data_IF_954782332620
#
_entry.id   IF_954782332620
#
_cell.length_a   1.000
_cell.length_b   1.000
_cell.length_c   1.000
_cell.angle_alpha   90.00
_cell.angle_beta   90.00
_cell.angle_gamma   90.00
#
_symmetry.space_group_name_H-M   'P 1'
#
loop_
_entity.id
_entity.type
_entity.pdbx_description
1 polymer ?
#
# COMPACT_ATOMS: atom_id res chain seq x y z
N UNK A 1 -55.83 -14.09 -19.78
CA UNK A 1 -54.05 -14.34 -20.39
C UNK A 1 -53.46 -13.00 -21.04
N UNK A 2 -53.98 -11.77 -21.96
CA UNK A 2 -53.45 -10.79 -22.24
C UNK A 2 -53.25 -9.84 -21.03
N UNK A 3 -53.88 -9.79 -19.93
CA UNK A 3 -53.67 -8.95 -18.85
C UNK A 3 -52.31 -9.35 -18.07
N UNK A 4 -52.51 -10.47 -17.97
CA UNK A 4 -51.76 -11.42 -17.23
C UNK A 4 -49.76 -10.92 -17.88
N UNK A 5 -50.53 -11.38 -18.97
CA UNK A 5 -48.72 -10.76 -19.81
C UNK A 5 -48.30 -9.27 -19.77
N UNK A 6 -49.56 -8.59 -19.86
CA UNK A 6 -49.09 -7.00 -20.11
C UNK A 6 -48.60 -6.82 -18.28
N UNK A 7 -49.39 -7.17 -17.49
CA UNK A 7 -48.81 -6.86 -16.10
C UNK A 7 -47.21 -7.29 -16.11
N UNK A 8 -47.23 -8.62 -16.08
CA UNK A 8 -45.89 -9.14 -16.08
C UNK A 8 -44.72 -8.27 -16.86
N UNK A 9 -45.11 -8.08 -18.06
CA UNK A 9 -44.65 -7.43 -18.48
C UNK A 9 -44.15 -6.18 -18.21
N UNK A 10 -44.88 -5.49 -18.05
CA UNK A 10 -44.67 -3.87 -17.30
C UNK A 10 -43.67 -4.06 -16.00
N UNK A 11 -44.43 -5.02 -14.81
CA UNK A 11 -43.66 -5.49 -14.12
C UNK A 11 -41.72 -6.00 -14.07
N UNK A 12 -41.93 -6.58 -15.16
CA UNK A 12 -40.07 -6.49 -15.95
C UNK A 12 -39.68 -5.94 -16.13
N UNK A 13 -40.26 -4.84 -17.10
CA UNK A 13 -39.97 -3.31 -17.64
C UNK A 13 -39.79 -2.36 -16.31
N UNK A 14 -40.10 -2.64 -15.27
CA UNK A 14 -39.70 -1.28 -13.84
C UNK A 14 -38.90 -2.28 -13.39
N UNK A 15 -38.67 -3.47 -12.97
CA UNK A 15 -37.86 -4.12 -12.37
C UNK A 15 -36.10 -3.71 -13.39
N UNK A 16 -36.19 -3.71 -14.26
CA UNK A 16 -35.43 -3.35 -15.50
C UNK A 16 -34.79 -1.74 -15.41
N UNK A 17 -35.64 -1.14 -15.13
CA UNK A 17 -35.85 0.26 -14.97
C UNK A 17 -35.66 0.84 -13.88
N UNK A 18 -35.58 -0.12 -12.69
CA UNK A 18 -35.24 0.40 -11.49
C UNK A 18 -33.98 -0.33 -11.11
N UNK A 19 -33.34 -1.71 -11.95
CA UNK A 19 -31.95 -1.60 -11.74
C UNK A 19 -31.10 -0.80 -12.69
N UNK A 20 -31.38 -0.48 -13.88
CA UNK A 20 -30.83 0.29 -14.69
C UNK A 20 -30.22 1.74 -13.55
N UNK A 21 -31.57 2.20 -12.95
CA UNK A 21 -31.33 3.44 -12.26
C UNK A 21 -30.38 3.24 -11.28
N UNK A 22 -30.37 2.06 -10.58
CA UNK A 22 -29.43 1.65 -9.44
C UNK A 22 -28.15 1.46 -9.73
N UNK A 23 -27.74 0.84 -10.89
CA UNK A 23 -26.61 0.97 -11.67
C UNK A 23 -26.54 2.25 -11.52
N UNK A 24 -26.54 3.57 -12.07
CA UNK A 24 -26.23 4.59 -12.85
C UNK A 24 -26.07 5.43 -11.39
N UNK A 25 -26.84 5.59 -10.37
CA UNK A 25 -26.79 5.71 -9.21
C UNK A 25 -25.48 5.48 -8.19
N UNK A 26 -25.36 4.04 -8.50
CA UNK A 26 -23.97 3.32 -7.31
C UNK A 26 -22.90 3.80 -8.67
N UNK A 27 -22.84 4.18 -9.76
CA UNK A 27 -21.93 4.33 -10.67
C UNK A 27 -21.65 6.19 -10.23
N UNK A 28 -22.65 7.10 -9.87
CA UNK A 28 -22.31 8.22 -9.83
C UNK A 28 -21.97 8.52 -7.88
N UNK A 29 -22.08 7.33 -6.96
CA UNK A 29 -21.30 7.62 -6.03
C UNK A 29 -19.86 6.82 -6.14
N UNK A 30 -19.54 5.93 -6.59
CA UNK A 30 -18.38 5.10 -7.09
C UNK A 30 -17.39 6.51 -7.51
N UNK A 31 -18.06 7.19 -8.87
CA UNK A 31 -17.06 8.03 -9.45
C UNK A 31 -16.87 9.20 -7.43
N UNK A 32 -18.04 9.73 -7.04
CA UNK A 32 -17.29 10.20 -6.64
C UNK A 32 -16.47 9.66 -5.08
N UNK A 33 -16.45 8.82 -4.63
CA UNK A 33 -15.70 8.26 -3.95
C UNK A 33 -14.05 8.14 -4.34
N UNK A 34 -13.86 7.96 -5.65
CA UNK A 34 -12.86 7.92 -6.77
C UNK A 34 -12.27 9.23 -6.46
N UNK A 35 -13.00 10.04 -6.57
CA UNK A 35 -12.65 11.86 -6.44
C UNK A 35 -12.28 11.96 -5.60
N UNK A 36 -13.34 11.94 -4.25
CA UNK A 36 -12.50 12.17 -2.87
C UNK A 36 -11.55 11.44 -2.63
N UNK A 37 -11.02 10.27 -2.95
CA UNK A 37 -9.91 9.50 -2.56
C UNK A 37 -8.62 9.71 -3.24
N UNK A 38 -8.51 10.39 -4.33
CA UNK A 38 -7.96 10.89 -5.01
C UNK A 38 -7.29 12.81 -4.85
N UNK A 39 -8.63 13.67 -3.98
CA UNK A 39 -7.63 14.42 -3.40
C UNK A 39 -7.41 14.10 -2.05
N UNK A 40 -8.11 12.51 -1.56
CA UNK A 40 -7.07 12.88 0.04
C UNK A 40 -5.62 12.21 -0.30
N UNK A 41 -5.23 12.11 -1.78
CA UNK A 41 -3.95 11.03 -1.72
C UNK A 41 -2.70 12.61 -1.95
N UNK A 42 -3.56 13.67 -2.00
CA UNK A 42 -2.53 15.54 -2.27
C UNK A 42 -1.41 15.19 -3.12
N UNK A 43 -2.14 14.64 -4.35
CA UNK A 43 -1.04 15.05 -5.67
C UNK A 43 -0.30 13.62 -6.10
N UNK A 44 -0.22 12.65 -4.86
CA UNK A 44 0.39 11.25 -5.31
C UNK A 44 -0.60 11.02 -6.71
N UNK A 45 -1.62 10.74 -6.61
CA UNK A 45 -2.84 10.01 -7.48
C UNK A 45 -3.15 11.10 -8.72
N UNK A 46 -3.29 11.07 -9.34
CA UNK A 46 -3.75 12.16 -10.20
C UNK A 46 -5.07 11.81 -11.69
N UNK A 47 -5.88 11.90 -11.56
CA UNK A 47 -7.21 11.41 -12.95
C UNK A 47 -6.27 11.93 -14.05
N UNK A 48 -6.55 11.18 -15.05
CA UNK A 48 -5.77 11.41 -16.38
C UNK A 48 -7.58 11.59 -16.89
N UNK A 49 -8.13 10.27 -17.10
CA UNK A 49 -9.43 9.94 -17.67
C UNK A 49 -10.17 9.08 -17.31
N UNK A 50 -11.40 9.52 -17.45
CA UNK A 50 -12.98 8.62 -16.70
C UNK A 50 -13.71 8.42 -17.61
N UNK A 51 -14.10 7.15 -18.06
CA UNK A 51 -15.25 6.92 -19.39
C UNK A 51 -16.35 6.00 -18.17
N UNK A 52 -17.31 6.86 -18.22
CA UNK A 52 -18.33 6.30 -16.92
C UNK A 52 -19.21 5.49 -18.34
N UNK A 53 -19.10 4.30 -17.64
CA UNK A 53 -21.00 3.44 -18.66
C UNK A 53 -22.13 2.64 -17.79
N UNK A 54 -22.66 2.73 -17.82
CA UNK A 54 -24.25 2.02 -17.01
C UNK A 54 -23.88 0.88 -15.91
N UNK A 55 -22.65 0.25 -16.46
CA UNK A 55 -22.42 -0.88 -15.29
C UNK A 55 -20.86 -1.28 -15.00
N UNK A 56 -20.01 -0.56 -15.53
CA UNK A 56 -18.83 -0.17 -15.61
C UNK A 56 -18.48 1.22 -16.65
N UNK A 57 -16.88 1.29 -15.60
CA UNK A 57 -16.27 2.16 -15.68
C UNK A 57 -14.65 1.88 -16.24
N UNK A 58 -14.49 2.98 -16.79
CA UNK A 58 -12.89 2.63 -17.17
C UNK A 58 -12.00 4.18 -16.28
N UNK A 59 -11.16 3.83 -15.54
CA UNK A 59 -10.25 5.02 -14.80
C UNK A 59 -8.88 5.31 -15.16
N UNK A 60 -8.49 5.83 -15.86
CA UNK A 60 -7.06 5.99 -16.09
C UNK A 60 -6.23 6.62 -15.00
N UNK A 61 -5.37 6.56 -14.03
CA UNK A 61 -5.00 6.99 -12.99
C UNK A 61 -3.17 7.55 -13.07
N UNK A 62 -2.77 8.30 -12.48
CA UNK A 62 -0.92 8.82 -12.83
C UNK A 62 -0.52 8.08 -11.38
N UNK A 63 -0.07 7.14 -11.07
CA UNK A 63 0.73 7.33 -9.42
C UNK A 63 1.60 8.24 -9.45
N UNK A 64 2.28 8.87 -9.00
CA UNK A 64 3.44 9.72 -9.35
C UNK A 64 4.19 9.00 -7.90
N UNK A 65 5.36 8.24 -7.96
CA UNK A 65 6.32 7.82 -7.06
C UNK A 65 7.64 8.55 -6.49
N UNK A 66 7.28 10.05 -5.69
CA UNK A 66 8.61 10.56 -5.28
C UNK A 66 9.41 9.65 -4.43
N UNK A 67 9.00 8.85 -4.04
CA UNK A 67 9.41 7.79 -2.90
C UNK A 67 11.09 7.82 -3.49
N UNK A 68 12.59 7.92 -3.56
CA UNK A 68 13.56 7.28 -3.90
C UNK A 68 14.52 5.87 -3.13
N UNK A 69 14.38 5.28 -3.45
CA UNK A 69 15.02 4.88 -4.73
C UNK A 69 14.04 4.43 -6.09
N UNK A 70 12.68 4.36 -5.91
CA UNK A 70 12.27 3.69 -6.99
C UNK A 70 11.23 4.90 -7.67
N UNK A 71 11.29 6.23 -6.75
CA UNK A 71 10.74 7.19 -7.66
C UNK A 71 11.98 7.66 -8.81
N UNK A 72 13.65 7.60 -8.69
CA UNK A 72 14.45 7.98 -9.60
C UNK A 72 14.07 7.31 -10.80
N UNK A 73 13.69 5.68 -10.44
CA UNK A 73 13.38 4.97 -11.75
C UNK A 73 11.89 4.90 -12.52
N UNK A 74 11.31 5.23 -11.36
CA UNK A 74 9.79 4.89 -12.13
C UNK A 74 8.85 5.99 -11.82
N UNK A 75 8.84 7.44 -12.37
CA UNK A 75 7.99 8.18 -12.02
C UNK A 75 6.65 8.32 -13.34
N UNK A 76 5.76 8.56 -12.86
CA UNK A 76 4.48 8.35 -13.61
C UNK A 76 4.03 7.19 -13.95
N UNK A 77 3.56 5.84 -13.31
CA UNK A 77 3.09 5.15 -13.18
C UNK A 77 1.81 5.42 -13.60
N UNK A 78 0.93 4.73 -15.34
CA UNK A 78 0.08 4.99 -15.67
C UNK A 78 -0.96 3.62 -14.89
N UNK A 79 -1.97 4.12 -14.26
CA UNK A 79 -2.71 2.89 -13.45
C UNK A 79 -4.24 2.72 -14.49
N UNK A 80 -4.69 1.50 -15.01
CA UNK A 80 -5.99 1.20 -15.65
C UNK A 80 -6.92 0.82 -14.11
N UNK A 81 -8.03 1.64 -13.64
CA UNK A 81 -8.69 0.98 -12.76
C UNK A 81 -10.05 0.15 -13.72
N UNK A 82 -10.34 -0.92 -14.51
CA UNK A 82 -11.99 -1.65 -14.83
C UNK A 82 -12.74 -1.52 -13.43
N UNK A 83 -13.64 -0.49 -12.91
CA UNK A 83 -14.59 -0.44 -12.39
C UNK A 83 -15.78 -1.10 -12.63
N UNK A 84 -16.17 -2.01 -12.25
CA UNK A 84 -17.89 -2.52 -12.30
C UNK A 84 -18.52 -2.35 -11.54
N UNK A 85 -19.62 -1.71 -11.78
CA UNK A 85 -20.85 -1.15 -10.12
C UNK A 85 -21.87 -1.60 -10.58
N UNK A 86 -23.13 -1.66 -9.64
CA UNK A 86 -24.59 -1.94 -10.05
C UNK A 86 -24.70 -3.03 -8.75
N UNK A 87 -26.09 -3.30 -8.70
CA UNK A 87 -27.15 -4.11 -7.98
C UNK A 87 -26.25 -5.62 -7.72
N UNK A 88 -25.69 -6.31 -9.19
CA UNK A 88 -25.51 -7.52 -9.45
C UNK A 88 -24.32 -7.14 -10.39
N UNK A 89 -22.56 -7.26 -9.67
CA UNK A 89 -21.51 -7.70 -10.67
C UNK A 89 -21.30 -8.80 -11.49
N UNK A 90 -21.29 -8.65 -12.59
CA UNK A 90 -21.52 -9.79 -13.16
C UNK A 90 -20.07 -10.29 -13.56
N UNK A 91 -19.18 -11.06 -13.00
CA UNK A 91 -17.51 -11.81 -12.99
C UNK A 91 -17.93 -12.76 -13.61
N UNK A 92 -17.44 -13.63 -13.48
CA UNK A 92 -17.09 -15.15 -13.26
C UNK A 92 -18.55 -16.14 -13.02
N UNK A 93 -18.56 -15.17 -11.55
CA UNK A 93 -19.93 -15.65 -10.83
C UNK A 93 -20.69 -14.22 -10.10
N UNK A 94 -21.72 -13.74 -10.71
CA UNK A 94 -22.45 -13.11 -10.48
C UNK A 94 -23.05 -12.61 -9.02
N UNK A 95 -22.10 -11.90 -8.46
CA UNK A 95 -22.24 -11.78 -6.91
C UNK A 95 -23.27 -10.19 -6.08
N UNK A 96 -23.66 -10.19 -5.40
CA UNK A 96 -24.45 -9.01 -4.95
C UNK A 96 -23.03 -7.95 -4.50
N UNK A 97 -23.13 -6.73 -4.60
CA UNK A 97 -21.85 -5.71 -4.35
C UNK A 97 -22.28 -4.42 -4.55
N UNK A 98 -21.65 -3.06 -3.96
CA UNK A 98 -21.68 -1.94 -4.49
C UNK A 98 -20.62 -1.78 -5.74
N UNK A 99 -19.67 -2.19 -5.56
CA UNK A 99 -18.71 -2.41 -6.91
C UNK A 99 -17.37 -2.94 -7.13
N UNK A 100 -16.82 -3.42 -7.62
CA UNK A 100 -15.88 -4.15 -8.07
C UNK A 100 -14.74 -3.67 -9.03
N UNK A 101 -13.69 -3.61 -8.50
CA UNK A 101 -12.07 -2.66 -8.97
C UNK A 101 -11.36 -3.87 -9.79
N UNK A 102 -10.55 -3.81 -10.92
CA UNK A 102 -9.72 -4.36 -11.45
C UNK A 102 -8.79 -3.40 -12.07
N UNK A 103 -7.38 -3.25 -11.01
CA UNK A 103 -6.31 -2.42 -11.17
C UNK A 103 -5.04 -3.20 -11.43
N UNK A 104 -4.99 -2.41 -12.62
CA UNK A 104 -3.64 -3.12 -13.36
C UNK A 104 -2.93 -2.08 -13.77
N UNK A 105 -1.31 -2.00 -14.25
CA UNK A 105 -0.19 -1.03 -14.94
C UNK A 105 -0.75 -0.88 -16.33
N UNK A 106 -0.86 0.31 -16.59
CA UNK A 106 -1.21 0.50 -18.84
C UNK A 106 -0.11 0.20 -19.27
N UNK A 107 0.93 -1.14 -19.28
CA UNK A 107 2.42 -0.88 -19.92
C UNK A 107 2.08 -0.12 -20.88
N UNK A 108 0.63 0.06 -22.50
CA UNK A 108 0.49 0.31 -23.39
C UNK A 108 0.73 2.01 -23.40
N UNK A 109 1.10 2.49 -22.06
CA UNK A 109 1.04 3.73 -21.80
C UNK A 109 2.26 4.28 -21.45
N UNK A 110 3.33 2.83 -20.81
CA UNK A 110 4.53 3.78 -20.31
C UNK A 110 5.65 4.22 -21.58
N UNK A 111 6.23 4.95 -21.47
CA UNK A 111 7.64 5.24 -22.29
C UNK A 111 8.34 4.11 -22.24
N UNK A 112 9.22 4.53 -23.62
CA UNK A 112 10.24 2.89 -24.04
C UNK A 112 10.58 2.19 -22.89
N UNK A 113 11.62 3.25 -22.15
CA UNK A 113 12.62 2.81 -20.64
C UNK A 113 11.87 2.13 -19.45
N UNK A 114 10.99 2.71 -19.48
CA UNK A 114 10.57 2.01 -18.40
C UNK A 114 9.66 0.61 -18.83
N UNK A 115 8.98 0.93 -19.83
CA UNK A 115 8.70 -0.17 -20.67
C UNK A 115 9.21 -1.47 -20.40
N UNK A 116 10.54 -1.22 -21.22
CA UNK A 116 11.70 -1.67 -21.17
C UNK A 116 12.09 -2.61 -19.69
N UNK A 117 12.26 -1.64 -18.93
CA UNK A 117 12.62 -2.30 -17.36
C UNK A 117 11.53 -3.03 -17.08
N UNK A 118 10.12 -3.28 -17.30
CA UNK A 118 8.98 -4.06 -16.83
C UNK A 118 9.42 -5.33 -17.38
N UNK A 119 9.58 -5.06 -18.53
CA UNK A 119 9.33 -6.27 -19.48
C UNK A 119 10.95 -7.11 -19.04
N UNK A 120 12.35 -6.96 -19.02
CA UNK A 120 13.38 -7.16 -18.28
C UNK A 120 12.96 -8.12 -16.86
N UNK A 121 12.18 -6.92 -15.94
CA UNK A 121 12.08 -7.11 -14.16
C UNK A 121 11.26 -8.49 -14.28
N UNK A 122 9.91 -8.29 -14.65
CA UNK A 122 8.76 -9.52 -14.63
C UNK A 122 8.70 -9.99 -15.75
N UNK A 123 9.80 -10.76 -16.56
CA UNK A 123 9.44 -11.61 -17.88
C UNK A 123 8.47 -11.34 -19.16
N UNK A 124 8.26 -10.10 -19.32
CA UNK A 124 6.74 -9.61 -19.85
C UNK A 124 5.51 -10.01 -19.58
N UNK A 125 5.85 -10.54 -17.54
CA UNK A 125 4.28 -10.52 -17.44
C UNK A 125 3.60 -8.94 -16.49
N UNK A 126 2.39 -9.05 -16.54
CA UNK A 126 2.07 -7.67 -15.69
C UNK A 126 2.44 -7.80 -14.43
N UNK A 127 3.58 -6.34 -14.26
CA UNK A 127 3.73 -6.85 -12.98
C UNK A 127 3.01 -6.79 -11.57
N UNK A 128 1.87 -6.14 -11.55
CA UNK A 128 0.78 -6.31 -10.36
C UNK A 128 -0.64 -6.18 -11.09
N UNK A 129 -0.96 -6.64 -10.09
CA UNK A 129 -2.84 -6.69 -10.55
C UNK A 129 -3.18 -6.33 -9.24
N UNK A 130 -4.23 -5.41 -8.75
CA UNK A 130 -5.16 -5.41 -7.32
C UNK A 130 -6.89 -5.59 -7.55
N UNK A 131 -7.43 -6.10 -7.55
CA UNK A 131 -8.59 -6.42 -7.13
C UNK A 131 -9.67 -6.29 -5.83
N UNK A 132 -10.74 -5.00 -5.79
CA UNK A 132 -11.44 -4.80 -4.93
C UNK A 132 -12.87 -4.56 -5.15
N UNK A 133 -13.07 -5.57 -4.02
CA UNK A 133 -14.74 -5.50 -4.04
C UNK A 133 -15.15 -4.79 -3.20
N UNK A 134 -16.34 -3.53 -3.52
CA UNK A 134 -17.10 -3.20 -2.38
C UNK A 134 -18.48 -4.08 -2.20
N UNK A 135 -18.41 -4.19 -0.64
CA UNK A 135 -20.68 -5.10 -0.33
C UNK A 135 -20.84 -3.70 0.46
N UNK A 136 -22.30 -4.30 0.50
CA UNK A 136 -23.08 -3.15 0.40
C UNK A 136 -23.51 -3.09 1.85
N UNK A 137 -22.38 -3.45 3.07
CA UNK A 137 -22.12 -2.93 4.34
C UNK A 137 -21.36 -1.80 4.02
N UNK A 138 -20.61 -1.72 2.46
CA UNK A 138 -19.73 -0.78 3.19
C UNK A 138 -17.92 -1.21 2.92
N UNK A 139 -17.87 -2.84 3.72
CA UNK A 139 -16.95 -3.41 3.86
C UNK A 139 -16.11 -3.45 2.32
N UNK A 140 -15.18 -3.34 2.31
CA UNK A 140 -14.52 -3.46 0.99
C UNK A 140 -13.19 -4.99 1.29
N UNK A 141 -13.15 -5.97 0.53
CA UNK A 141 -11.93 -6.74 0.48
C UNK A 141 -11.21 -6.35 -0.37
N UNK A 142 -10.21 -6.56 -0.28
CA UNK A 142 -9.05 -6.40 -1.60
C UNK A 142 -7.64 -7.24 -1.74
N UNK A 143 -7.38 -7.59 -2.91
CA UNK A 143 -6.58 -8.50 -3.13
C UNK A 143 -5.38 -7.98 -4.08
N UNK A 144 -3.88 -8.07 -3.34
CA UNK A 144 -3.20 -7.52 -4.63
C UNK A 144 -1.72 -8.66 -5.00
N UNK A 145 -1.54 -8.42 -5.76
CA UNK A 145 -0.81 -9.95 -6.51
C UNK A 145 0.74 -8.90 -7.10
N UNK A 146 2.04 -8.69 -6.38
CA UNK A 146 3.01 -8.38 -6.98
C UNK A 146 3.48 -10.33 -8.53
N UNK A 147 3.48 -9.71 -9.40
CA UNK A 147 4.70 -11.21 -10.15
C UNK A 147 5.81 -11.27 -9.81
N UNK A 148 6.46 -12.47 -10.13
CA UNK A 148 7.81 -13.11 -9.97
C UNK A 148 8.80 -12.09 -10.79
N UNK A 149 9.87 -11.46 -10.07
CA UNK A 149 10.65 -10.56 -10.91
C UNK A 149 12.05 -11.06 -10.09
N UNK A 150 12.86 -10.80 -11.16
CA UNK A 150 14.17 -10.64 -11.01
C UNK A 150 15.35 -9.92 -11.69
N UNK A 151 16.13 -9.25 -10.93
CA UNK A 151 17.21 -8.24 -11.30
C UNK A 151 18.67 -8.23 -10.88
N UNK A 152 19.27 -8.50 -11.84
CA UNK A 152 20.67 -8.24 -11.77
C UNK A 152 20.92 -6.55 -12.27
N UNK A 153 21.79 -6.07 -11.14
CA UNK A 153 22.58 -4.90 -11.76
C UNK A 153 24.16 -5.65 -12.02
N UNK A 154 24.89 -5.41 -13.28
CA UNK A 154 26.28 -5.41 -13.73
C UNK A 154 27.21 -4.65 -12.80
N UNK A 155 26.87 -3.23 -12.68
CA UNK A 155 27.65 -2.34 -12.22
C UNK A 155 27.78 -2.65 -10.52
N UNK A 156 26.81 -3.17 -9.93
CA UNK A 156 26.84 -3.53 -8.27
C UNK A 156 26.96 -5.21 -7.84
N UNK A 157 27.16 -5.86 -8.75
CA UNK A 157 27.19 -7.19 -9.07
C UNK A 157 25.90 -7.61 -8.17
N UNK A 158 24.61 -7.18 -8.21
CA UNK A 158 23.50 -7.33 -7.09
C UNK A 158 22.83 -7.96 -7.89
N UNK A 159 22.14 -9.40 -7.45
CA UNK A 159 21.18 -9.91 -8.01
C UNK A 159 20.26 -9.92 -6.69
N UNK A 160 18.60 -9.57 -7.10
CA UNK A 160 17.74 -9.62 -6.71
C UNK A 160 16.58 -10.85 -7.17
N UNK A 161 15.51 -11.66 -6.30
CA UNK A 161 14.47 -12.08 -7.15
C UNK A 161 13.66 -12.31 -5.57
N UNK A 162 12.42 -12.12 -6.15
CA UNK A 162 11.22 -12.22 -5.40
C UNK A 162 10.26 -12.85 -6.18
N UNK A 163 10.01 -14.32 -5.71
CA UNK A 163 9.04 -15.44 -6.28
C UNK A 163 7.35 -15.04 -5.81
N UNK A 164 7.32 -13.45 -6.27
CA UNK A 164 5.93 -12.63 -5.94
C UNK A 164 5.30 -12.73 -4.75
N UNK A 165 4.83 -11.57 -4.47
CA UNK A 165 4.29 -11.60 -3.23
C UNK A 165 2.20 -11.26 -3.39
N UNK A 166 1.92 -11.26 -2.62
CA UNK A 166 -0.01 -11.63 -2.54
C UNK A 166 -0.07 -10.97 -1.02
N UNK A 167 -1.10 -10.06 -1.18
CA UNK A 167 -1.52 -9.35 -0.37
C UNK A 167 -2.72 -9.29 -0.06
N UNK A 168 -3.89 -9.43 0.80
CA UNK A 168 -5.27 -9.48 0.70
C UNK A 168 -5.90 -9.18 2.24
N UNK A 169 -6.55 -8.64 2.02
CA UNK A 169 -7.60 -7.51 3.67
C UNK A 169 -8.61 -6.99 3.10
N UNK A 170 -9.17 -6.73 4.38
CA UNK A 170 -10.50 -6.00 4.77
C UNK A 170 -10.32 -4.50 5.39
N UNK A 171 -10.81 -3.75 4.92
CA UNK A 171 -11.24 -2.51 4.98
C UNK A 171 -12.45 -2.32 5.12
N UNK A 172 -13.16 -1.35 6.45
CA UNK A 172 -14.08 -0.93 6.81
C UNK A 172 -14.42 0.62 6.74
N UNK A 173 -15.49 1.77 6.06
CA UNK A 173 -14.75 3.14 6.61
C UNK A 173 -15.69 3.32 7.73
N UNK A 174 -14.49 3.83 8.73
CA UNK A 174 -14.80 4.28 10.37
C UNK A 174 -14.93 5.54 10.37
N UNK A 175 -16.11 5.98 10.49
CA UNK A 175 -16.53 7.67 10.71
C UNK A 175 -16.10 8.80 9.14
N UNK A 176 -17.10 8.93 9.10
CA UNK A 176 -16.97 10.05 7.92
C UNK A 176 -16.32 11.45 8.49
N UNK A 177 -16.04 11.65 9.91
CA UNK A 177 -15.82 13.21 10.49
C UNK A 177 -14.31 12.87 10.30
N UNK A 178 -12.86 11.84 10.69
CA UNK A 178 -11.94 11.55 10.63
C UNK A 178 -11.22 11.67 8.95
N UNK A 179 -11.26 12.40 8.56
CA UNK A 179 -10.74 12.41 7.24
C UNK A 179 -8.93 12.26 7.71
N UNK A 180 -8.45 11.30 8.06
CA UNK A 180 -7.08 11.00 8.25
C UNK A 180 -6.99 9.28 7.92
N UNK A 181 -6.19 8.82 7.19
CA UNK A 181 -5.83 7.89 6.98
C UNK A 181 -6.69 6.47 7.29
N UNK A 182 -7.26 5.90 5.82
CA UNK A 182 -7.99 4.71 6.00
C UNK A 182 -6.81 3.31 6.30
N UNK A 183 -7.06 3.26 7.65
CA UNK A 183 -6.03 1.83 8.03
C UNK A 183 -6.83 0.54 7.86
N UNK A 184 -6.25 -0.43 7.27
CA UNK A 184 -6.90 -1.55 6.50
C UNK A 184 -7.16 -2.55 8.12
N UNK A 185 -8.62 -3.06 8.74
CA UNK A 185 -9.01 -3.93 9.78
C UNK A 185 -8.41 -4.87 9.75
N UNK A 186 -7.99 -5.39 8.49
CA UNK A 186 -6.97 -6.78 8.46
C UNK A 186 -6.44 -6.75 7.55
N UNK A 187 -5.21 -7.58 7.76
CA UNK A 187 -4.33 -7.49 6.19
C UNK A 187 -3.59 -8.69 6.45
N UNK A 188 -3.35 -9.88 5.48
CA UNK A 188 -2.19 -10.89 5.49
C UNK A 188 -1.33 -10.95 4.04
N UNK A 189 -0.40 -10.58 4.62
CA UNK A 189 0.89 -10.41 3.40
C UNK A 189 1.50 -11.62 3.30
N UNK A 190 1.66 -12.49 1.81
CA UNK A 190 2.50 -13.67 1.80
C UNK A 190 3.90 -13.28 0.51
N UNK A 191 5.16 -13.78 0.92
CA UNK A 191 5.96 -13.59 0.05
C UNK A 191 6.52 -14.80 -0.34
N UNK A 192 7.06 -15.02 -1.79
CA UNK A 192 7.36 -16.11 -2.30
C UNK A 192 8.72 -16.12 -2.45
N UNK A 193 9.86 -17.00 -2.31
CA UNK A 193 11.24 -17.14 -1.68
C UNK A 193 11.39 -15.18 -2.48
N UNK A 194 12.53 -14.85 -1.39
CA UNK A 194 13.27 -13.69 -1.27
C UNK A 194 14.50 -13.64 -1.74
N UNK A 195 15.55 -13.27 -2.51
CA UNK A 195 17.15 -13.76 -2.36
C UNK A 195 17.47 -12.31 -2.58
N UNK A 196 18.47 -12.05 -2.51
CA UNK A 196 19.40 -11.06 -2.21
C UNK A 196 20.90 -11.36 -2.35
N UNK A 197 21.67 -11.14 -3.31
CA UNK A 197 23.11 -11.54 -3.63
C UNK A 197 23.88 -11.05 -4.31
N UNK A 198 25.01 -10.60 -3.62
CA UNK A 198 26.01 -10.39 -4.25
C UNK A 198 27.79 -10.69 -4.09
N UNK A 199 28.49 -10.36 -4.70
CA UNK A 199 29.87 -10.86 -4.33
C UNK A 199 30.05 -11.70 -2.65
N UNK A 200 29.45 -10.58 -1.55
CA UNK A 200 30.19 -10.71 -0.91
C UNK A 200 29.06 -11.76 0.11
N UNK A 201 27.68 -11.72 -0.17
CA UNK A 201 27.05 -11.99 0.94
C UNK A 201 25.43 -12.68 -0.02
N UNK A 202 24.89 -13.56 0.28
CA UNK A 202 23.59 -13.86 0.11
C UNK A 202 22.78 -14.17 1.28
N UNK A 203 21.47 -13.12 0.95
CA UNK A 203 20.40 -13.56 1.86
C UNK A 203 19.66 -14.33 1.23
N UNK A 204 18.53 -15.00 1.75
CA UNK A 204 17.82 -15.46 1.03
C UNK A 204 16.23 -16.03 2.19
N UNK A 205 15.26 -15.47 2.08
CA UNK A 205 14.15 -15.80 2.75
C UNK A 205 13.39 -16.81 1.84
N UNK A 206 13.29 -18.06 2.19
CA UNK A 206 11.81 -18.69 1.48
C UNK A 206 10.76 -18.61 1.60
N UNK A 207 10.09 -17.43 2.89
CA UNK A 207 8.50 -17.14 2.41
C UNK A 207 8.50 -16.01 3.70
N UNK A 208 8.11 -14.70 3.66
CA UNK A 208 7.61 -14.35 4.79
C UNK A 208 6.21 -13.77 4.58
N UNK A 209 5.47 -14.03 5.57
CA UNK A 209 4.73 -13.74 6.32
C UNK A 209 4.16 -12.97 7.57
N UNK A 210 2.88 -11.75 6.98
CA UNK A 210 2.90 -10.68 7.73
C UNK A 210 1.05 -10.87 7.87
N UNK A 211 0.72 -10.52 8.77
CA UNK A 211 -0.72 -10.79 9.33
C UNK A 211 -1.13 -9.33 10.17
N UNK A 212 -2.12 -8.86 9.82
CA UNK A 212 -2.64 -7.99 10.72
C UNK A 212 -4.25 -8.12 11.03
N UNK A 213 -4.33 -8.15 12.58
CA UNK A 213 -5.85 -8.33 12.94
C UNK A 213 -6.09 -7.47 14.15
N UNK A 214 -6.98 -6.58 13.44
CA UNK A 214 -8.03 -5.58 13.78
C UNK A 214 -9.17 -6.43 15.10
N UNK A 215 -9.11 -6.17 16.37
CA UNK A 215 -10.23 -6.80 17.74
C UNK A 215 -11.16 -5.70 17.70
N UNK A 216 -10.54 -4.63 17.46
CA UNK A 216 -11.91 -3.24 18.04
C UNK A 216 -10.97 -2.91 19.20
N UNK A 217 -10.33 -2.87 19.82
CA UNK A 217 -10.03 -2.93 21.36
C UNK A 217 -8.14 -2.84 20.63
N UNK A 218 -7.62 -3.59 20.19
CA UNK A 218 -6.11 -4.12 20.12
C UNK A 218 -5.46 -4.22 18.53
N UNK A 219 -5.12 -3.89 17.78
CA UNK A 219 -4.28 -4.14 16.84
C UNK A 219 -3.26 -5.29 17.23
N UNK A 220 -3.07 -6.16 16.47
CA UNK A 220 -2.02 -7.31 16.45
C UNK A 220 -1.59 -7.45 15.30
N UNK A 221 -0.09 -7.14 15.07
CA UNK A 221 0.97 -7.52 13.98
C UNK A 221 1.51 -8.41 13.82
N UNK A 222 1.65 -9.72 13.18
CA UNK A 222 2.49 -10.88 13.17
C UNK A 222 3.45 -11.10 12.03
N UNK A 223 4.63 -11.14 12.60
CA UNK A 223 5.70 -11.24 10.99
C UNK A 223 6.30 -12.55 11.51
N UNK A 224 6.76 -13.29 10.27
CA UNK A 224 6.98 -15.03 10.32
C UNK A 224 7.97 -15.12 9.04
N UNK A 225 8.96 -15.71 9.33
CA UNK A 225 10.29 -16.21 8.12
C UNK A 225 10.51 -17.35 8.22
N UNK A 226 10.61 -18.12 8.10
CA UNK A 226 11.47 -19.43 8.50
C UNK A 226 12.32 -20.14 7.71
N UNK A 227 13.62 -20.54 8.06
CA UNK A 227 14.51 -20.87 7.22
C UNK A 227 15.41 -19.90 6.36
N UNK A 228 15.40 -18.76 7.18
CA UNK A 228 16.22 -17.64 6.44
C UNK A 228 17.74 -18.00 6.51
N UNK A 229 18.14 -17.66 5.38
CA UNK A 229 19.87 -17.75 5.35
C UNK A 229 20.32 -16.84 4.62
N UNK A 230 21.62 -16.82 5.42
CA UNK A 230 22.23 -15.87 4.94
C UNK A 230 23.93 -16.28 4.91
N UNK A 231 24.30 -16.23 3.80
CA UNK A 231 26.02 -17.20 3.32
C UNK A 231 26.72 -15.73 3.47
N UNK A 232 27.81 -15.88 3.39
CA UNK A 232 29.33 -15.50 3.26
C UNK A 232 30.09 -15.52 2.51
N UNK A 233 30.89 -15.07 1.58
CA UNK A 233 31.82 -15.28 0.78
C UNK A 233 32.67 -16.18 1.92
N UNK A 234 33.47 -17.17 1.70
CA UNK A 234 34.96 -17.92 2.16
C UNK A 234 34.35 -18.56 3.67
N UNK A 235 32.56 -18.55 4.09
CA UNK A 235 32.66 -19.22 4.66
C UNK A 235 31.53 -20.74 4.60
N UNK A 236 32.20 -22.12 4.86
CA UNK A 236 31.78 -23.14 4.45
C UNK A 236 30.41 -23.66 4.58
N UNK A 237 29.33 -22.76 5.76
CA UNK A 237 28.11 -22.96 6.06
C UNK A 237 27.23 -21.80 6.40
N UNK A 238 25.92 -21.70 5.70
CA UNK A 238 25.22 -20.02 5.51
C UNK A 238 24.46 -20.40 7.19
N UNK A 239 24.41 -19.36 7.96
CA UNK A 239 23.68 -19.28 8.71
C UNK A 239 22.30 -19.16 8.09
N UNK A 240 21.79 -19.92 9.46
CA UNK A 240 20.05 -19.95 9.09
C UNK A 240 19.53 -19.89 10.21
N UNK A 241 18.22 -19.14 10.29
CA UNK A 241 17.31 -19.51 11.67
C UNK A 241 16.14 -18.67 11.03
N UNK A 242 14.96 -19.01 11.89
CA UNK A 242 13.48 -18.48 11.84
C UNK A 242 13.77 -16.90 12.46
N UNK A 243 12.66 -16.39 11.65
CA UNK A 243 12.60 -14.97 12.09
C UNK A 243 10.79 -15.14 12.52
N UNK A 244 10.42 -14.86 13.83
CA UNK A 244 9.12 -14.29 14.28
C UNK A 244 9.08 -13.16 14.98
N UNK A 245 8.05 -12.28 14.90
CA UNK A 245 7.62 -10.71 15.18
C UNK A 245 6.30 -10.52 15.61
N UNK A 246 5.96 -10.31 16.51
CA UNK A 246 4.60 -9.81 17.01
C UNK A 246 4.53 -8.40 17.82
N UNK A 247 4.03 -7.33 17.24
CA UNK A 247 3.52 -6.15 17.92
C UNK A 247 2.17 -6.37 18.08
N UNK A 248 1.88 -6.45 19.49
CA UNK A 248 0.49 -5.52 19.57
C UNK A 248 0.36 -4.13 19.97
N UNK A 249 -0.69 -3.24 19.35
CA UNK A 249 -0.89 -2.01 20.13
C UNK A 249 -2.45 -1.63 20.50
N UNK A 250 -2.73 -1.28 21.45
CA UNK A 250 -3.99 -1.00 22.20
C UNK A 250 -4.51 0.69 22.24
N UNK A 251 -5.31 0.80 21.99
CA UNK A 251 -5.68 2.95 21.74
C UNK A 251 -6.47 2.35 23.54
N UNK A 252 -6.13 3.20 24.32
CA UNK A 252 -7.05 3.86 25.55
C UNK A 252 -6.92 5.17 25.78
N UNK A 253 -8.48 5.70 25.21
CA UNK A 253 -8.28 7.18 25.23
C UNK A 253 -7.54 7.75 24.21
N UNK A 254 -7.13 8.80 24.74
CA UNK A 254 -5.58 9.75 24.19
C UNK A 254 -4.22 8.78 23.81
N UNK A 255 -3.79 7.84 24.53
CA UNK A 255 -2.91 7.29 24.69
C UNK A 255 -2.73 5.76 24.53
N UNK A 256 -1.65 5.80 23.52
CA UNK A 256 -1.66 4.72 22.77
C UNK A 256 -0.23 3.69 23.48
N UNK A 257 -0.13 2.40 23.89
CA UNK A 257 0.27 1.34 24.84
C UNK A 257 0.49 -0.03 24.02
N UNK A 258 1.16 -0.98 23.93
CA UNK A 258 1.64 -2.07 23.65
C UNK A 258 3.00 -2.41 23.45
N UNK A 259 3.53 -3.91 22.69
CA UNK A 259 4.39 -4.54 23.33
C UNK A 259 4.81 -4.86 21.39
N UNK A 260 6.06 -4.61 21.70
CA UNK A 260 7.23 -5.52 20.10
C UNK A 260 8.01 -6.29 20.64
N UNK A 261 7.50 -7.70 20.17
CA UNK A 261 8.73 -9.21 19.98
C UNK A 261 8.86 -9.26 19.04
N UNK A 262 10.42 -9.18 18.84
CA UNK A 262 11.19 -10.02 17.85
C UNK A 262 12.13 -10.73 17.97
N UNK A 263 11.86 -12.49 18.06
CA UNK A 263 12.49 -13.84 18.04
C UNK A 263 13.14 -14.27 16.63
N UNK A 264 14.49 -14.54 16.87
CA UNK A 264 15.36 -15.30 16.14
C UNK A 264 15.67 -16.82 16.55
N UNK A 265 15.39 -17.87 16.13
CA UNK A 265 15.53 -19.00 16.71
C UNK A 265 15.96 -20.38 15.46
N UNK A 266 16.28 -21.57 16.12
CA UNK A 266 16.88 -22.35 15.42
C UNK A 266 18.10 -22.08 14.62
N UNK A 267 18.87 -21.19 15.57
CA UNK A 267 20.35 -20.54 14.29
C UNK A 267 21.04 -22.41 14.27
N UNK A 268 21.83 -22.04 13.01
CA UNK A 268 22.60 -23.31 12.41
C UNK A 268 24.04 -22.48 11.88
N UNK A 269 24.90 -23.09 11.32
CA UNK A 269 26.07 -22.44 10.84
C UNK A 269 26.97 -21.20 11.05
N UNK A 270 26.57 -21.18 12.69
CA UNK A 270 26.98 -20.31 13.40
C UNK A 270 28.20 -21.29 14.65
N UNK A 271 29.32 -20.15 14.36
CA UNK A 271 30.37 -20.52 15.45
C UNK A 271 30.73 -20.95 16.69
N UNK A 272 30.21 -20.01 17.08
CA UNK A 272 29.08 -20.26 18.56
C UNK A 272 27.79 -20.51 18.38
N UNK A 273 27.53 -21.84 19.75
CA UNK A 273 25.66 -22.03 19.81
C UNK A 273 25.00 -20.95 20.56
N UNK A 274 24.12 -20.33 19.64
CA UNK A 274 23.61 -19.51 20.23
C UNK A 274 22.08 -20.17 19.91
N UNK A 275 21.29 -20.33 20.39
CA UNK A 275 19.63 -21.48 20.33
C UNK A 275 18.55 -19.70 19.65
N UNK A 276 18.72 -19.03 20.28
CA UNK A 276 17.56 -18.06 20.74
C UNK A 276 18.21 -16.64 21.04
N UNK A 277 17.41 -15.64 20.34
CA UNK A 277 17.76 -14.15 20.26
C UNK A 277 16.19 -13.67 20.65
N UNK A 278 15.99 -13.46 21.64
CA UNK A 278 14.38 -12.88 21.93
C UNK A 278 14.83 -10.91 22.55
N UNK A 279 14.55 -10.29 21.03
CA UNK A 279 14.17 -8.50 21.85
C UNK A 279 12.47 -8.64 22.01
N UNK A 280 12.33 -7.80 23.21
CA UNK A 280 11.06 -7.39 23.82
C UNK A 280 11.00 -5.99 23.89
N UNK A 281 10.69 -5.17 23.82
CA UNK A 281 10.20 -3.84 23.26
C UNK A 281 8.82 -3.54 24.19
N UNK A 282 8.39 -3.12 25.37
CA UNK A 282 7.17 -2.48 26.50
C UNK A 282 7.10 -1.11 26.07
N UNK A 283 5.93 -0.17 25.01
CA UNK A 283 5.90 0.73 25.10
C UNK A 283 4.40 1.45 25.95
N UNK A 284 4.34 2.48 26.71
CA UNK A 284 3.07 3.15 26.76
C UNK A 284 3.00 4.05 26.88
N UNK A 285 1.36 5.27 26.68
CA UNK A 285 2.13 6.31 27.20
C UNK A 285 2.26 7.22 26.26
N UNK A 286 1.70 6.50 24.78
CA UNK A 286 2.45 7.30 23.72
C UNK A 286 1.13 8.70 23.22
N UNK A 287 0.90 9.49 23.37
CA UNK A 287 -0.70 10.38 22.89
C UNK A 287 -0.65 10.24 21.27
N UNK A 288 -1.81 9.76 21.29
CA UNK A 288 -2.28 9.53 19.90
C UNK A 288 -2.68 10.90 18.98
N UNK A 289 -2.99 11.77 19.89
CA UNK A 289 -3.25 13.16 18.74
C UNK A 289 -1.31 13.50 18.43
N UNK A 290 -0.50 13.15 19.37
CA UNK A 290 0.69 13.43 18.70
C UNK A 290 1.06 12.37 17.50
N UNK A 291 0.46 11.05 17.69
CA UNK A 291 1.15 10.35 16.99
C UNK A 291 0.57 11.02 15.35
N UNK A 292 -0.88 11.57 15.19
CA UNK A 292 -1.85 12.18 14.26
C UNK A 292 -0.70 12.82 13.38
N UNK A 293 -0.03 14.20 14.33
CA UNK A 293 0.85 15.31 14.14
C UNK A 293 1.45 15.11 14.05
N UNK A 294 2.56 13.95 14.24
CA UNK A 294 3.12 13.60 13.53
C UNK A 294 3.51 12.78 12.15
N UNK A 295 2.29 12.02 12.08
CA UNK A 295 2.23 11.77 10.45
C UNK A 295 1.99 12.75 9.53
N UNK A 296 0.88 13.90 9.99
CA UNK A 296 0.90 15.20 9.24
C UNK A 296 1.95 15.66 8.93
N UNK A 297 2.95 16.42 9.86
CA UNK A 297 4.63 16.42 9.51
C UNK A 297 4.77 15.80 8.55
N UNK A 298 5.09 14.42 8.72
CA UNK A 298 5.69 13.61 7.73
C UNK A 298 5.21 13.22 6.47
N UNK A 299 3.82 13.55 6.28
CA UNK A 299 3.12 13.94 4.86
C UNK A 299 4.25 15.27 4.58
N UNK A 300 3.93 16.15 5.19
CA UNK A 300 4.50 17.86 4.75
C UNK A 300 5.85 17.39 4.16
N UNK A 301 6.73 17.22 5.30
CA UNK A 301 7.90 16.82 4.89
C UNK A 301 8.06 16.61 3.32
N UNK A 302 7.55 15.42 3.06
CA UNK A 302 7.64 14.30 1.90
C UNK A 302 7.09 15.33 0.55
N UNK A 303 5.94 16.24 1.02
CA UNK A 303 5.47 16.74 0.00
C UNK A 303 6.21 18.37 -0.53
N UNK A 304 7.59 18.90 0.84
CA UNK A 304 7.80 19.86 0.41
C UNK A 304 9.75 19.05 -0.74
N UNK A 305 10.00 18.02 0.09
CA UNK A 305 10.86 17.67 -0.50
C UNK A 305 10.46 16.62 -1.84
N UNK A 306 9.41 16.89 -2.35
CA UNK A 306 8.95 16.23 -3.91
C UNK A 306 8.96 17.42 -4.37
N UNK A 307 9.12 18.73 -4.08
CA UNK A 307 8.93 20.06 -4.56
C UNK A 307 10.50 20.33 -4.77
N UNK A 308 11.46 20.00 -4.05
CA UNK A 308 12.73 20.79 -4.54
C UNK A 308 13.54 19.60 -5.08
N UNK A 309 12.74 18.88 -5.83
CA UNK A 309 13.25 17.96 -7.15
C UNK A 309 12.94 18.48 -8.12
N UNK A 310 12.99 20.11 -9.06
CA UNK A 310 12.85 20.33 -10.60
C UNK A 310 13.32 19.90 -11.23
N UNK A 311 13.08 19.16 -12.15
CA UNK A 311 14.00 18.93 -13.00
C UNK A 311 14.71 19.56 -14.01
N UNK A 312 15.79 19.66 -14.06
CA UNK A 312 17.56 20.36 -14.68
C UNK A 312 17.25 21.86 -15.58
N UNK A 313 15.78 21.60 -15.68
CA UNK A 313 15.53 22.88 -16.63
C UNK A 313 14.97 24.15 -15.82
N UNK A 314 15.10 23.90 -14.78
CA UNK A 314 14.18 24.92 -13.54
C UNK A 314 15.42 26.11 -12.83
N UNK A 315 16.66 25.13 -12.74
CA UNK A 315 17.54 25.54 -11.88
C UNK A 315 18.21 27.04 -12.49
N UNK A 316 18.18 27.32 -13.21
CA UNK A 316 18.71 28.82 -14.13
C UNK A 316 17.97 30.31 -13.66
N UNK A 317 16.53 30.29 -13.30
CA UNK A 317 15.42 31.30 -13.13
C UNK A 317 16.19 31.70 -11.53
N UNK A 318 16.06 32.96 -10.97
CA UNK A 318 16.45 33.52 -9.59
C UNK A 318 15.39 33.28 -8.83
N UNK A 319 14.23 33.33 -9.49
CA UNK A 319 12.85 32.76 -9.17
C UNK A 319 12.83 31.41 -8.23
N UNK A 320 12.78 30.37 -9.33
CA UNK A 320 13.43 29.29 -8.87
C UNK A 320 14.42 28.94 -7.26
N UNK A 321 15.49 29.44 -7.59
CA UNK A 321 16.31 29.39 -6.68
C UNK A 321 15.60 29.99 -5.27
N UNK A 322 14.57 31.18 -5.34
CA UNK A 322 14.19 31.88 -3.74
C UNK A 322 13.49 30.97 -3.61
N UNK A 323 12.42 29.98 -4.58
CA UNK A 323 11.78 29.11 -4.17
C UNK A 323 12.58 27.36 -3.26
N UNK A 324 13.26 27.33 -4.05
CA UNK A 324 13.95 26.09 -3.24
C UNK A 324 14.33 26.79 -1.55
N UNK A 325 15.30 27.98 -1.94
CA UNK A 325 15.62 28.53 -0.44
C UNK A 325 14.66 28.60 0.81
N UNK A 326 12.86 29.02 -0.05
CA UNK A 326 11.76 28.84 0.41
C UNK A 326 11.52 27.60 1.14
N UNK A 327 11.64 26.78 0.34
CA UNK A 327 11.33 25.23 1.10
C UNK A 327 12.58 24.94 1.69
N UNK A 328 13.64 24.87 1.55
CA UNK A 328 14.52 24.50 2.63
C UNK A 328 14.54 25.14 3.86
N UNK A 329 13.76 26.56 3.85
CA UNK A 329 13.91 27.11 5.44
C UNK A 329 12.14 26.29 5.88
N UNK A 330 11.56 25.60 4.91
CA UNK A 330 10.02 25.47 5.51
C UNK A 330 10.16 23.71 6.08
N UNK A 331 11.11 23.19 5.13
CA UNK A 331 11.98 21.84 5.47
C UNK A 331 12.34 21.66 6.53
N UNK A 332 13.22 22.57 6.85
CA UNK A 332 13.84 22.75 8.36
C UNK A 332 12.76 23.08 9.52
N UNK A 333 11.78 23.83 9.62
CA UNK A 333 10.78 23.83 10.67
C UNK A 333 9.87 23.05 10.57
N UNK A 334 9.47 22.30 9.86
CA UNK A 334 8.77 21.18 9.87
C UNK A 334 9.51 19.84 10.29
N UNK A 335 10.63 19.72 10.29
CA UNK A 335 11.98 18.89 10.74
C UNK A 335 11.79 19.48 12.55
N UNK A 336 12.11 20.79 12.35
CA UNK A 336 11.83 21.59 14.17
C UNK A 336 10.50 20.49 14.63
N UNK A 337 9.70 20.74 14.09
CA UNK A 337 8.23 20.44 14.59
C UNK A 337 8.11 18.91 14.93
N UNK A 338 8.21 18.11 13.81
CA UNK A 338 8.58 16.68 14.20
C UNK A 338 9.62 16.64 15.38
N UNK A 339 10.34 17.04 15.59
CA UNK A 339 11.23 16.93 16.94
C UNK A 339 10.75 17.14 17.89
N UNK A 340 9.88 18.49 17.97
CA UNK A 340 9.53 19.13 19.17
C UNK A 340 8.15 18.27 19.53
N UNK A 341 7.51 17.46 18.44
CA UNK A 341 6.32 16.44 18.98
C UNK A 341 6.33 15.30 19.37
N UNK A 342 7.49 14.74 18.83
CA UNK A 342 8.47 13.47 19.13
C UNK A 342 8.43 13.27 20.51
N UNK A 343 9.42 14.43 20.94
CA UNK A 343 10.05 14.66 22.61
C UNK A 343 9.53 15.41 23.20
N UNK A 344 8.69 15.88 23.10
CA UNK A 344 7.16 17.12 24.01
C UNK A 344 6.20 16.33 24.08
N UNK A 345 5.54 15.80 23.38
CA UNK A 345 4.33 15.75 23.49
C UNK A 345 3.93 13.89 23.20
N UNK A 346 4.33 13.22 21.99
CA UNK A 346 4.38 11.86 21.73
C UNK A 346 4.89 10.94 23.39
N UNK A 347 6.38 11.60 23.65
CA UNK A 347 7.22 10.82 24.90
C UNK A 347 6.66 11.69 26.20
N UNK A 348 5.64 11.36 26.64
CA UNK A 348 5.11 11.69 27.90
C UNK A 348 5.76 10.81 29.01
N UNK A 349 7.08 11.76 29.35
CA UNK A 349 7.71 11.02 30.58
C UNK A 349 7.04 11.80 31.74
N UNK A 350 6.83 11.11 32.67
CA UNK A 350 6.03 11.07 33.77
C UNK A 350 4.77 11.02 34.35
N UNK A 351 3.94 10.25 33.56
CA UNK A 351 2.47 9.90 34.44
C UNK A 351 2.63 8.68 35.34
N UNK A 352 3.65 8.82 36.76
CA UNK A 352 3.72 7.74 37.69
C UNK A 352 2.13 8.16 38.45
#
# INVERSE_FOLDING_TARGET
>A
MKKLLLTTAVLVLLLIAVWLGAGWFIGLQTEKQVRQYLQATDGQHVLIDYQRSLLDSRVVTRLNVSQTPLGQWVDDLPLVHEVMHGPVIWQSEPRPGLSYWRTRLDQGALDASVSGLVDRVFASKPPFSAETAVDFNQVATYQVQISPLQTASDDDNLNFVLDGLQLHGRWSEQDADTSQAVLPVTFEMTTGQLSLSNDEITISLPSLSVSKADSGVADEVITQAAGVSVAFAGEPEPILFNLAGSTTTEVNGNDVQGDSKLSLDQFSGLTYPLKQLDLKLDFSGISQPALVEINRLQNRMQDIEAQLDPGDEAMDLPEARRQLTQLDIELRDVADQLLAVLFKKALQADKT
#
